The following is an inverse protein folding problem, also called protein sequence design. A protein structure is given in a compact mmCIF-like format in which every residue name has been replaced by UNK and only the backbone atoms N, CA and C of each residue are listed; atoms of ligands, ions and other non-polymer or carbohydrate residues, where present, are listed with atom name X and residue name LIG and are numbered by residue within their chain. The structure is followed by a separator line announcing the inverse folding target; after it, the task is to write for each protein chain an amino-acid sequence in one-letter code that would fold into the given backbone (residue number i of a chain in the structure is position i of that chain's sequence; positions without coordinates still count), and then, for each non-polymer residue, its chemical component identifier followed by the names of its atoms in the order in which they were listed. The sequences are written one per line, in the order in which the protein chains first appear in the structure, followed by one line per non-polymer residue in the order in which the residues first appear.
data_IF_366629209247
#
_entry.id   IF_366629209247
#
_cell.length_a   1.000
_cell.length_b   1.000
_cell.length_c   1.000
_cell.angle_alpha   90.00
_cell.angle_beta   90.00
_cell.angle_gamma   90.00
#
_symmetry.space_group_name_H-M   'P 1'
#
loop_
_entity.id
_entity.type
_entity.pdbx_description
1 polymer ?
#
# COMPACT_ATOMS: atom_id res chain seq x y z
N UNK A 1 14.67 12.28 2.14
CA UNK A 1 13.82 13.60 2.65
C UNK A 1 12.69 12.73 2.14
N UNK A 2 11.31 12.92 2.46
CA UNK A 2 9.91 13.17 2.17
C UNK A 2 9.81 13.88 0.27
N UNK A 3 9.06 13.89 0.05
CA UNK A 3 8.27 15.25 -1.22
C UNK A 3 7.53 15.66 -0.15
N UNK A 4 7.75 17.19 -0.49
CA UNK A 4 6.74 18.01 0.24
C UNK A 4 5.17 17.72 -0.27
N UNK A 5 5.19 16.95 -1.83
CA UNK A 5 3.81 17.42 -2.27
C UNK A 5 3.65 15.90 -3.00
N UNK A 6 2.61 15.10 -3.39
CA UNK A 6 2.40 14.25 -4.33
C UNK A 6 1.73 14.55 -5.53
N UNK A 7 1.69 13.91 -6.70
CA UNK A 7 1.10 14.09 -7.84
C UNK A 7 -0.71 13.46 -7.68
N UNK A 8 -1.40 13.89 -7.88
CA UNK A 8 -2.77 12.96 -7.95
C UNK A 8 -3.57 13.37 -9.24
N UNK A 9 -3.60 12.32 -10.26
CA UNK A 9 -3.98 12.56 -11.22
C UNK A 9 -5.19 13.35 -11.59
N UNK A 10 -5.59 14.50 -12.85
CA UNK A 10 -6.91 14.88 -13.06
C UNK A 10 -7.99 14.40 -13.37
N UNK A 11 -7.96 12.57 -13.60
CA UNK A 11 -8.56 12.00 -14.25
C UNK A 11 -9.03 11.08 -13.36
N UNK A 12 -8.48 11.19 -11.65
CA UNK A 12 -9.16 10.45 -11.03
C UNK A 12 -10.24 10.30 -10.76
N UNK A 13 -11.19 11.10 -10.51
CA UNK A 13 -12.77 11.17 -10.89
C UNK A 13 -13.39 10.18 -11.69
N UNK A 14 -12.85 10.17 -12.93
CA UNK A 14 -13.30 9.32 -13.83
C UNK A 14 -13.01 7.89 -13.99
N UNK A 15 -11.69 7.78 -12.78
CA UNK A 15 -11.05 6.57 -13.25
C UNK A 15 -11.87 5.09 -12.92
N UNK A 16 -11.92 4.07 -14.05
CA UNK A 16 -12.40 2.99 -13.66
C UNK A 16 -12.65 2.27 -12.31
N UNK A 17 -11.81 2.52 -11.65
CA UNK A 17 -11.26 1.82 -10.41
C UNK A 17 -11.99 2.76 -9.24
N UNK A 18 -12.16 4.13 -9.50
CA UNK A 18 -12.86 4.91 -8.69
C UNK A 18 -14.15 4.48 -8.63
N UNK A 19 -14.62 4.67 -9.76
CA UNK A 19 -15.76 4.94 -10.27
C UNK A 19 -16.77 3.34 -9.67
N UNK A 20 -16.07 2.22 -9.93
CA UNK A 20 -16.53 0.98 -9.33
C UNK A 20 -16.77 1.42 -7.73
N UNK A 21 -15.63 2.09 -7.01
CA UNK A 21 -15.58 2.53 -5.46
C UNK A 21 -17.32 3.47 -5.44
N UNK A 22 -17.03 4.18 -6.04
CA UNK A 22 -18.47 5.25 -6.14
C UNK A 22 -19.91 4.34 -6.08
N UNK A 23 -20.11 3.87 -7.07
CA UNK A 23 -21.10 3.04 -7.14
C UNK A 23 -21.44 1.78 -6.50
N UNK A 24 -20.25 1.62 -5.68
CA UNK A 24 -20.49 0.76 -4.61
C UNK A 24 -21.03 1.64 -3.33
N UNK A 25 -20.89 2.86 -2.98
CA UNK A 25 -20.98 3.71 -2.15
C UNK A 25 -19.72 3.57 -0.85
N UNK A 26 -18.73 3.21 -1.69
CA UNK A 26 -17.18 3.26 -1.21
C UNK A 26 -16.71 4.03 -0.41
N UNK A 27 -17.13 5.24 0.19
CA UNK A 27 -16.11 6.59 0.08
C UNK A 27 -15.38 6.49 0.93
N UNK A 28 -14.75 5.88 2.05
CA UNK A 28 -14.33 5.62 2.91
C UNK A 28 -12.72 5.03 2.34
N UNK A 29 -13.12 4.16 1.00
CA UNK A 29 -11.58 3.30 0.65
C UNK A 29 -11.55 4.27 -0.26
N UNK A 30 -11.76 5.39 -1.12
CA UNK A 30 -11.48 6.34 -1.57
C UNK A 30 -10.49 7.42 -1.03
N UNK A 31 -11.40 7.78 0.29
CA UNK A 31 -10.16 8.87 0.76
C UNK A 31 -9.15 8.12 1.18
N UNK A 32 -8.84 6.87 2.09
CA UNK A 32 -7.94 6.24 2.23
C UNK A 32 -6.82 6.23 1.46
N UNK A 33 -7.32 6.17 0.23
CA UNK A 33 -6.62 6.10 -1.22
C UNK A 33 -5.57 7.14 -1.61
N UNK A 34 -6.45 8.45 -1.42
CA UNK A 34 -5.49 10.17 -1.22
C UNK A 34 -5.19 9.42 -0.10
N UNK A 35 -5.14 9.26 1.16
CA UNK A 35 -4.55 9.80 2.46
C UNK A 35 -2.80 9.01 2.15
N UNK A 36 -3.18 7.36 1.34
CA UNK A 36 -2.19 6.57 1.33
C UNK A 36 -0.73 7.75 0.74
N UNK A 37 -1.60 8.28 -0.54
CA UNK A 37 -0.31 9.02 -1.25
C UNK A 37 0.08 9.82 -0.63
N UNK A 38 -0.43 11.10 0.08
CA UNK A 38 -0.09 11.56 1.01
C UNK A 38 0.93 11.20 2.08
N UNK A 39 1.01 10.23 2.56
CA UNK A 39 1.74 9.46 3.92
C UNK A 39 2.94 8.85 2.76
N UNK A 40 2.93 8.32 1.93
CA UNK A 40 3.70 7.43 1.11
C UNK A 40 4.59 8.89 0.18
N UNK A 41 4.03 9.94 0.53
CA UNK A 41 4.68 10.98 0.07
C UNK A 41 6.10 11.46 1.03
N UNK A 42 4.71 11.62 2.14
CA UNK A 42 6.00 12.79 3.52
C UNK A 42 6.48 11.63 3.94
N UNK A 43 6.59 10.35 3.74
CA UNK A 43 7.53 9.27 4.65
C UNK A 43 8.63 9.23 3.74
N UNK A 44 8.81 9.50 2.26
CA UNK A 44 9.53 8.88 1.49
C UNK A 44 9.53 7.20 1.08
N UNK A 45 8.50 6.84 1.43
CA UNK A 45 8.28 5.35 1.13
C UNK A 45 8.09 4.61 -0.36
N UNK A 46 8.31 5.45 -1.26
CA UNK A 46 7.85 4.77 -2.59
C UNK A 46 6.72 4.28 -3.53
N UNK A 47 5.57 4.18 -2.51
CA UNK A 47 4.07 3.69 -2.56
C UNK A 47 4.33 2.96 -1.21
N UNK A 48 5.36 2.84 -0.81
CA UNK A 48 5.07 1.32 0.18
C UNK A 48 4.21 1.72 2.08
N UNK A 49 3.48 0.75 2.15
CA UNK A 49 2.62 1.52 3.35
C UNK A 49 2.36 -0.06 4.01
N UNK A 50 3.29 0.31 4.99
CA UNK A 50 3.14 -1.13 6.24
C UNK A 50 1.92 -1.13 7.10
N UNK A 51 1.80 -2.29 7.57
CA UNK A 51 0.30 -2.30 7.92
C UNK A 51 0.08 -1.65 9.38
N UNK A 52 1.22 -0.95 10.21
CA UNK A 52 0.72 0.06 11.03
C UNK A 52 0.69 1.25 10.39
N UNK A 53 0.86 1.66 9.04
CA UNK A 53 0.23 3.22 8.40
C UNK A 53 -1.12 3.24 8.71
N UNK A 54 -1.87 2.17 8.41
CA UNK A 54 -3.60 2.19 8.39
C UNK A 54 -4.23 2.84 9.27
N UNK A 55 -3.63 2.89 10.91
CA UNK A 55 -5.18 4.55 11.61
C UNK A 55 -4.75 5.78 11.41
N UNK A 56 -3.54 6.30 10.91
CA UNK A 56 -3.00 7.34 10.20
C UNK A 56 -3.66 7.50 8.84
N UNK A 57 -3.80 6.27 8.10
CA UNK A 57 -4.64 6.34 6.78
C UNK A 57 -6.12 6.73 7.07
N UNK A 58 -6.67 6.62 7.99
CA UNK A 58 -8.10 5.88 8.59
C UNK A 58 -8.84 5.02 8.12
N UNK A 59 -8.10 4.03 7.45
CA UNK A 59 -8.31 2.70 7.45
C UNK A 59 -8.63 1.62 8.17
N UNK A 60 -9.36 0.71 7.92
CA UNK A 60 -9.33 -0.94 8.80
C UNK A 60 -8.68 -1.98 7.54
N UNK A 61 -8.32 -2.82 8.12
CA UNK A 61 -7.81 -4.21 6.66
C UNK A 61 -8.93 -4.44 6.35
N UNK A 62 -9.90 -4.33 5.85
CA UNK A 62 -11.21 -4.56 5.05
C UNK A 62 -11.11 -3.28 4.14
N UNK A 63 -10.98 -2.09 4.37
CA UNK A 63 -10.72 -1.20 3.36
C UNK A 63 -9.67 -1.19 2.64
N UNK A 64 -8.52 -1.62 3.18
CA UNK A 64 -7.42 -1.78 2.18
C UNK A 64 -7.62 -3.48 1.63
N UNK A 65 -8.25 -3.92 1.64
CA UNK A 65 -8.81 -5.70 1.00
C UNK A 65 -9.46 -5.07 -0.08
N UNK A 66 -10.05 -3.94 0.06
CA UNK A 66 -11.20 -3.29 -1.15
C UNK A 66 -10.26 -2.80 -2.11
N UNK A 67 -9.64 -2.03 -1.62
CA UNK A 67 -8.30 -1.74 -2.14
C UNK A 67 -7.22 -2.24 -3.14
N UNK A 68 -7.39 -3.50 -2.63
CA UNK A 68 -6.66 -4.32 -3.14
C UNK A 68 -7.65 -5.00 -4.46
N UNK A 69 -8.63 -5.41 -3.87
CA UNK A 69 -9.93 -5.77 -4.83
C UNK A 69 -9.67 -4.90 -6.26
N UNK A 70 -9.97 -3.91 -5.89
CA UNK A 70 -10.06 -2.93 -6.86
C UNK A 70 -9.16 -2.42 -8.06
N UNK A 71 -7.48 -2.93 -7.46
CA UNK A 71 -6.09 -2.88 -7.93
C UNK A 71 -5.58 -1.11 -7.66
N UNK A 72 -6.07 -0.69 -6.52
CA UNK A 72 -5.39 0.79 -6.39
C UNK A 72 -4.39 0.55 -5.18
N UNK A 73 -4.26 -0.50 -4.57
CA UNK A 73 -3.15 -1.19 -3.91
C UNK A 73 -2.64 -2.34 -3.93
N UNK A 74 -1.20 -2.50 -3.78
CA UNK A 74 -0.88 -4.22 -4.15
C UNK A 74 -0.55 -4.50 -3.02
N UNK A 75 -0.82 -5.77 -2.57
CA UNK A 75 -0.29 -6.58 -1.64
C UNK A 75 1.14 -6.74 -1.48
N UNK A 76 1.71 -6.07 -0.43
CA UNK A 76 3.35 -6.21 -0.46
C UNK A 76 3.96 -6.16 0.77
N UNK A 77 4.55 -7.36 0.72
CA UNK A 77 5.45 -8.12 2.33
C UNK A 77 4.22 -7.89 3.27
N UNK A 78 4.56 -7.05 4.43
CA UNK A 78 3.77 -7.06 5.71
C UNK A 78 3.09 -5.78 5.69
N UNK A 79 2.55 -5.55 4.24
CA UNK A 79 1.40 -4.30 3.92
C UNK A 79 1.03 -3.92 2.37
N UNK A 80 0.94 -3.24 2.02
CA UNK A 80 0.74 -2.32 0.63
C UNK A 80 1.77 -1.86 0.13
N UNK A 81 1.41 -2.01 -1.45
CA UNK A 81 2.21 -0.58 -1.77
C UNK A 81 0.90 0.27 -3.02
N UNK A 82 1.50 1.28 -3.27
CA UNK A 82 0.18 2.04 -4.23
C UNK A 82 0.84 1.74 -5.37
N UNK A 83 -0.37 0.97 -6.23
CA UNK A 83 -0.43 0.32 -7.76
C UNK A 83 0.49 2.01 -8.83
N UNK A 84 1.49 0.93 -9.51
CA UNK A 84 1.83 2.02 -10.14
C UNK A 84 2.93 3.44 -9.39
N UNK A 85 2.71 3.43 -8.29
CA UNK A 85 3.99 4.53 -7.84
C UNK A 85 4.61 4.94 -8.94
N UNK A 86 5.94 4.32 -9.34
CA UNK A 86 6.82 4.71 -9.91
C UNK A 86 6.54 5.50 -11.03
N UNK A 87 5.31 4.79 -11.79
CA UNK A 87 5.02 5.52 -12.76
C UNK A 87 4.91 7.13 -12.84
N UNK A 88 4.01 6.80 -12.25
CA UNK A 88 3.38 8.50 -11.35
C UNK A 88 4.32 9.62 -10.78
N UNK A 89 4.98 9.23 -10.06
CA UNK A 89 5.84 9.66 -8.92
C UNK A 89 7.31 9.89 -8.91
N UNK A 90 8.19 11.21 -9.41
CA UNK A 90 9.45 10.92 -8.87
C UNK A 90 9.80 9.91 -8.15
N UNK A 91 10.99 9.07 -8.14
CA UNK A 91 11.25 8.21 -6.70
C UNK A 91 12.81 8.37 -6.71
N UNK A 92 13.58 8.07 -5.58
CA UNK A 92 14.92 8.56 -5.60
C UNK A 92 15.25 7.43 -5.27
N UNK A 93 17.06 6.97 -5.58
CA UNK A 93 17.63 5.94 -5.38
C UNK A 93 18.01 5.75 -4.33
N UNK A 94 17.93 6.18 -3.16
CA UNK A 94 17.60 5.82 -1.96
C UNK A 94 16.59 5.50 -1.46
N UNK A 95 15.69 5.56 -2.03
CA UNK A 95 13.94 5.16 -1.30
C UNK A 95 14.00 3.93 -2.31
N UNK A 96 14.62 3.82 -3.35
CA UNK A 96 13.99 2.91 -3.98
C UNK A 96 14.95 1.38 -3.62
N UNK A 97 16.09 1.29 -2.94
CA UNK A 97 17.29 0.63 -2.21
C UNK A 97 16.44 0.23 -0.51
N UNK A 98 15.23 1.69 -0.11
CA UNK A 98 14.29 0.94 0.89
C UNK A 98 13.46 0.24 0.16
N UNK A 99 12.88 0.21 -0.59
CA UNK A 99 11.49 -0.48 -0.87
C UNK A 99 12.14 -1.96 -1.29
N UNK A 100 13.32 -2.40 -1.69
CA UNK A 100 13.91 -3.61 -1.80
C UNK A 100 14.71 -4.12 -0.20
N UNK A 101 15.09 -3.53 0.29
CA UNK A 101 15.40 -3.88 1.93
C UNK A 101 13.83 -4.41 2.27
N UNK A 102 12.87 -3.19 3.08
CA UNK A 102 11.39 -4.02 3.04
C UNK A 102 10.64 -4.68 2.56
N UNK A 103 10.55 -5.59 1.05
CA UNK A 103 10.52 -6.28 0.47
C UNK A 103 11.26 -7.50 0.62
N UNK A 104 12.65 -7.59 0.87
CA UNK A 104 13.12 -8.72 1.39
C UNK A 104 13.27 -9.01 2.82
N UNK A 105 12.72 -8.17 3.71
CA UNK A 105 12.95 -8.39 5.33
C UNK A 105 11.29 -8.90 5.37
N UNK A 106 10.44 -8.37 4.75
CA UNK A 106 9.00 -9.07 4.41
C UNK A 106 8.76 -10.63 3.95
N UNK A 107 9.89 -10.86 2.93
CA UNK A 107 10.11 -12.17 2.33
C UNK A 107 10.43 -13.15 3.47
N UNK A 108 11.47 -12.71 4.02
CA UNK A 108 12.06 -13.16 5.58
C UNK A 108 11.32 -14.06 6.25
N UNK A 109 10.34 -12.59 6.83
CA UNK A 109 9.40 -12.67 7.82
C UNK A 109 8.09 -13.68 7.65
N UNK A 110 8.08 -13.73 5.57
CA UNK A 110 6.85 -14.01 5.45
C UNK A 110 7.29 -16.29 6.01
N UNK A 111 8.60 -16.29 5.22
CA UNK A 111 9.33 -17.67 4.97
C UNK A 111 9.26 -18.47 7.04
N UNK A 112 9.55 -17.30 7.67
CA UNK A 112 9.62 -17.66 9.28
C UNK A 112 8.14 -18.33 9.58
N UNK A 113 7.24 -17.46 9.06
CA UNK A 113 5.90 -17.90 9.33
C UNK A 113 5.63 -18.93 8.91
N UNK A 114 5.80 -19.27 7.69
CA UNK A 114 5.05 -20.11 7.03
C UNK A 114 5.74 -21.80 7.00
N UNK A 115 7.29 -21.76 8.08
CA UNK A 115 8.30 -22.89 7.89
C UNK A 115 7.91 -23.26 9.67
N UNK A 116 7.34 -22.55 10.71
CA UNK A 116 7.05 -22.35 11.74
C UNK A 116 5.98 -23.18 12.42
N UNK A 117 5.34 -23.57 11.44
CA UNK A 117 3.45 -24.50 11.65
C UNK A 117 3.81 -25.93 11.54
N UNK A 118 4.79 -26.59 11.25
CA UNK A 118 4.79 -27.80 10.07
C UNK A 118 5.16 -28.59 11.65
N UNK A 119 5.29 -28.58 12.85
CA UNK A 119 6.20 -29.04 13.81
C UNK A 119 5.25 -28.84 15.37
N UNK A 120 4.27 -29.12 15.37
CA UNK A 120 3.36 -29.14 16.58
C UNK A 120 1.77 -29.94 16.11
N UNK A 121 2.35 -31.12 15.41
CA UNK A 121 0.74 -32.15 15.94
C UNK A 121 1.64 -33.48 15.85
N UNK A 122 1.98 -34.24 16.73
CA UNK A 122 2.56 -35.34 17.01
C UNK A 122 3.23 -35.48 18.50
N UNK A 123 1.61 -35.80 19.12
CA UNK A 123 1.84 -35.95 20.95
C UNK A 123 1.09 -36.42 21.15
#
# INVERSE_FOLDING_TARGET
MGLPWVRLDTQFPSNPKVLALVEEKKFRPLFVYVSSLAYAGAHGTDGFLPAASLPFLHATKADAKVLVDVGLWDPAGNGWEVHDWAEFQPSTAETQERKKRAIDAARKAANVRWHGNGNAESA
#
